data_IF_250901244467
#
_entry.id   IF_250901244467
#
_cell.length_a   1.000
_cell.length_b   1.000
_cell.length_c   1.000
_cell.angle_alpha   90.00
_cell.angle_beta   90.00
_cell.angle_gamma   90.00
#
_symmetry.space_group_name_H-M   'P 1'
#
loop_
_entity.id
_entity.type
_entity.pdbx_description
1 polymer ?
#
# COMPACT_ATOMS: atom_id res chain seq x y z
N UNK A 1 -60.36 -33.57 38.30
CA UNK A 1 -59.38 -34.31 37.26
C UNK A 1 -59.20 -32.38 36.74
N UNK A 2 -57.84 -32.48 36.39
CA UNK A 2 -57.16 -31.63 35.86
C UNK A 2 -56.60 -31.68 34.59
N UNK A 3 -56.91 -30.94 33.81
CA UNK A 3 -55.58 -31.35 32.33
C UNK A 3 -54.58 -30.46 32.49
N UNK A 4 -53.84 -31.10 32.80
CA UNK A 4 -52.20 -30.33 32.50
C UNK A 4 -52.38 -29.56 30.77
N UNK A 5 -52.42 -28.21 30.58
CA UNK A 5 -52.06 -28.25 29.40
C UNK A 5 -50.55 -27.83 29.82
N UNK A 6 -49.97 -28.07 28.83
CA UNK A 6 -48.69 -27.45 28.66
C UNK A 6 -48.49 -26.89 27.49
N UNK A 7 -48.30 -25.88 27.61
CA UNK A 7 -47.90 -24.69 26.73
C UNK A 7 -46.24 -24.88 26.29
N UNK A 8 -46.21 -25.68 25.75
CA UNK A 8 -44.87 -25.48 24.84
C UNK A 8 -44.44 -24.06 24.20
N UNK A 9 -43.78 -23.18 25.13
CA UNK A 9 -43.27 -21.98 24.48
C UNK A 9 -42.30 -22.21 23.40
N UNK A 10 -42.88 -21.98 22.31
CA UNK A 10 -41.49 -21.59 21.23
C UNK A 10 -40.62 -20.59 21.52
N UNK A 11 -39.73 -21.00 21.89
CA UNK A 11 -38.48 -19.97 21.68
C UNK A 11 -37.59 -19.73 20.73
N UNK A 12 -37.94 -18.82 19.74
CA UNK A 12 -37.57 -18.39 18.72
C UNK A 12 -36.51 -18.04 18.93
N UNK A 13 -35.52 -18.67 18.40
CA UNK A 13 -34.04 -18.16 18.69
C UNK A 13 -33.85 -17.05 17.53
N UNK A 14 -33.81 -16.12 17.51
CA UNK A 14 -33.26 -15.24 16.35
C UNK A 14 -32.26 -15.27 16.48
N UNK A 15 -31.65 -15.77 15.11
CA UNK A 15 -30.19 -16.24 14.57
C UNK A 15 -30.11 -14.57 13.99
N UNK A 16 -29.77 -14.05 15.69
CA UNK A 16 -29.49 -12.51 14.62
C UNK A 16 -27.87 -12.67 13.58
N UNK A 17 -28.26 -12.97 12.12
CA UNK A 17 -27.14 -12.88 11.15
C UNK A 17 -26.35 -11.59 11.99
N UNK A 18 -25.38 -11.30 12.17
CA UNK A 18 -24.53 -10.65 11.75
C UNK A 18 -23.79 -10.39 10.32
N UNK A 19 -24.41 -9.57 9.54
CA UNK A 19 -23.96 -9.41 7.98
C UNK A 19 -22.70 -8.21 8.25
N UNK A 20 -21.63 -8.98 8.47
CA UNK A 20 -20.05 -8.07 8.65
C UNK A 20 -20.23 -7.58 7.32
N UNK A 21 -20.31 -6.26 7.33
CA UNK A 21 -20.25 -5.16 5.71
C UNK A 21 -18.94 -5.09 6.28
N UNK A 22 -18.19 -5.97 5.04
CA UNK A 22 -16.35 -5.87 4.63
C UNK A 22 -16.20 -4.36 4.38
N UNK A 23 -16.28 -3.15 5.62
CA UNK A 23 -15.88 -2.12 5.40
C UNK A 23 -14.52 -2.01 4.20
N UNK A 24 -14.44 -1.46 3.33
CA UNK A 24 -13.31 -1.33 2.47
C UNK A 24 -11.69 -1.21 3.46
N UNK A 25 -10.95 -1.51 3.83
CA UNK A 25 -9.80 -1.20 4.86
C UNK A 25 -9.35 0.30 4.90
N UNK A 26 -9.65 1.19 5.32
CA UNK A 26 -8.86 2.64 5.03
C UNK A 26 -7.28 2.50 5.32
N UNK A 27 -6.41 3.16 4.35
CA UNK A 27 -5.20 2.54 4.35
C UNK A 27 -4.56 3.77 5.64
N UNK A 28 -3.51 2.90 6.40
CA UNK A 28 -2.76 3.69 7.58
C UNK A 28 -1.42 3.91 7.02
N UNK A 29 -0.86 4.62 7.91
CA UNK A 29 0.50 5.15 8.26
C UNK A 29 1.26 3.71 8.11
N UNK A 30 1.33 3.03 9.00
CA UNK A 30 1.50 1.23 8.73
C UNK A 30 1.60 0.27 7.32
N UNK A 31 0.34 0.79 7.05
CA UNK A 31 -0.01 -0.37 6.11
C UNK A 31 0.47 0.35 4.55
N UNK A 32 0.60 1.87 4.90
CA UNK A 32 1.21 2.28 3.36
C UNK A 32 2.64 1.85 3.49
N UNK A 33 3.34 2.08 4.57
CA UNK A 33 5.29 1.31 4.80
C UNK A 33 5.21 -0.04 4.29
N UNK A 34 4.31 -0.91 4.77
CA UNK A 34 4.15 -1.92 4.26
C UNK A 34 4.20 -2.45 3.13
N UNK A 35 3.06 -1.50 2.08
CA UNK A 35 3.51 -1.56 1.12
C UNK A 35 4.69 -1.16 0.16
N UNK A 36 4.93 -0.28 0.43
CA UNK A 36 6.27 0.54 -0.11
C UNK A 36 8.08 -0.49 0.62
N UNK A 37 7.63 -1.17 1.40
CA UNK A 37 8.39 -1.82 2.08
C UNK A 37 8.67 -3.39 1.02
N UNK A 38 7.59 -3.84 0.98
CA UNK A 38 7.67 -4.74 -0.43
C UNK A 38 7.72 -4.87 -1.79
N UNK A 39 7.33 -3.35 -2.08
CA UNK A 39 8.10 -2.92 -3.17
C UNK A 39 9.99 -3.06 -3.46
N UNK A 40 10.39 -2.47 -2.29
CA UNK A 40 11.63 -2.62 -1.78
C UNK A 40 12.48 -3.95 -1.81
N UNK A 41 11.48 -4.44 -1.41
CA UNK A 41 12.01 -6.12 -1.39
C UNK A 41 12.47 -6.61 -2.72
N UNK A 42 11.42 -6.66 -3.43
CA UNK A 42 11.14 -6.80 -4.73
C UNK A 42 11.79 -6.23 -5.62
N UNK A 43 12.43 -5.16 -5.45
CA UNK A 43 14.09 -3.91 -6.04
C UNK A 43 15.03 -4.98 -5.53
N UNK A 44 15.12 -5.24 -4.46
CA UNK A 44 16.21 -5.91 -4.02
C UNK A 44 16.38 -7.42 -4.60
N UNK A 45 15.41 -8.21 -5.03
CA UNK A 45 15.68 -9.24 -5.70
C UNK A 45 15.58 -9.35 -7.04
N UNK A 46 15.42 -8.52 -7.57
CA UNK A 46 15.29 -7.86 -8.92
C UNK A 46 13.68 -8.75 -9.59
N UNK A 47 13.01 -8.54 -8.69
CA UNK A 47 11.46 -9.41 -9.09
C UNK A 47 10.66 -8.38 -9.42
N UNK A 48 10.73 -7.98 -10.76
CA UNK A 48 9.80 -6.68 -12.01
C UNK A 48 8.56 -7.22 -11.89
N UNK A 49 7.80 -8.56 -11.57
CA UNK A 49 6.71 -8.79 -11.79
C UNK A 49 5.75 -8.26 -9.91
N UNK A 50 7.03 -9.10 -9.54
CA UNK A 50 6.02 -8.52 -7.49
C UNK A 50 6.14 -7.19 -7.58
N UNK A 51 7.08 -6.22 -7.87
CA UNK A 51 7.42 -5.11 -7.63
C UNK A 51 6.08 -4.23 -8.98
N UNK A 52 6.04 -4.62 -10.17
CA UNK A 52 4.75 -4.43 -10.91
C UNK A 52 3.37 -4.33 -10.59
N UNK A 53 3.36 -5.54 -9.78
CA UNK A 53 1.80 -5.97 -9.20
C UNK A 53 1.54 -4.77 -8.08
N UNK A 54 2.35 -4.13 -7.37
CA UNK A 54 2.24 -3.18 -6.89
C UNK A 54 1.96 -1.78 -6.77
N UNK A 55 2.02 -1.68 -8.43
CA UNK A 55 1.67 -0.33 -8.98
C UNK A 55 -0.24 -0.42 -9.58
N UNK A 56 -0.67 0.90 -9.41
CA UNK A 56 -1.74 0.99 -9.86
C UNK A 56 -1.78 1.14 -11.23
N UNK A 57 -3.24 0.85 -11.62
CA UNK A 57 -3.27 0.68 -13.20
C UNK A 57 -3.27 1.25 -14.14
N UNK A 58 -2.94 2.77 -13.82
CA UNK A 58 -2.36 4.03 -14.84
C UNK A 58 -0.76 3.78 -15.08
N UNK A 59 0.25 3.33 -14.07
CA UNK A 59 1.18 2.94 -13.77
C UNK A 59 1.35 1.62 -14.85
N UNK A 60 0.64 0.85 -14.83
CA UNK A 60 0.57 -0.66 -15.65
C UNK A 60 -0.06 0.03 -17.45
N UNK A 61 -0.87 0.67 -17.57
CA UNK A 61 -1.17 1.24 -18.71
C UNK A 61 0.23 2.11 -19.27
N UNK A 62 0.65 2.66 -18.51
CA UNK A 62 1.78 3.83 -18.67
C UNK A 62 3.04 2.31 -19.54
N UNK A 63 3.44 1.74 -19.02
CA UNK A 63 4.46 1.27 -19.11
C UNK A 63 4.71 -0.37 -19.81
N UNK A 64 3.06 -0.53 -19.96
CA UNK A 64 2.53 -1.73 -20.86
C UNK A 64 3.25 -3.65 -19.70
N UNK A 65 4.21 -3.69 -19.27
CA UNK A 65 4.98 -4.44 -18.68
C UNK A 65 5.84 -4.79 -17.77
N UNK A 66 6.09 -6.00 -17.05
CA UNK A 66 7.17 -5.41 -15.67
C UNK A 66 8.75 -5.01 -16.16
N UNK A 67 8.64 -5.50 -17.57
CA UNK A 67 10.31 -5.32 -17.68
C UNK A 67 10.74 -3.85 -18.24
N UNK A 68 9.48 -3.13 -18.85
CA UNK A 68 9.59 -1.80 -19.04
C UNK A 68 9.85 -1.01 -17.63
N UNK A 69 8.74 -1.66 -16.72
CA UNK A 69 8.61 -0.61 -15.67
C UNK A 69 9.74 -0.74 -14.53
N UNK A 70 10.69 -1.34 -14.73
CA UNK A 70 12.15 -1.98 -14.12
C UNK A 70 13.10 -1.50 -14.44
N UNK A 71 12.79 -0.96 -16.10
CA UNK A 71 14.00 -0.61 -16.69
C UNK A 71 14.03 1.00 -16.59
N UNK A 72 13.06 1.54 -16.41
CA UNK A 72 12.28 2.56 -15.97
C UNK A 72 12.97 2.94 -14.68
N UNK A 73 12.73 2.35 -13.03
CA UNK A 73 13.08 2.61 -11.78
C UNK A 73 14.61 2.68 -11.85
N UNK A 74 15.00 1.72 -12.86
CA UNK A 74 16.92 1.65 -12.22
C UNK A 74 17.51 2.84 -12.99
N UNK A 75 16.78 3.68 -13.90
CA UNK A 75 17.14 4.45 -15.08
C UNK A 75 17.11 5.72 -14.23
N UNK A 76 15.90 5.62 -13.63
CA UNK A 76 15.15 7.47 -12.95
C UNK A 76 15.31 7.30 -11.72
N UNK A 77 14.96 6.38 -11.08
CA UNK A 77 14.55 6.37 -9.54
C UNK A 77 15.82 5.52 -8.78
N UNK A 78 17.09 5.51 -9.10
CA UNK A 78 18.72 4.60 -8.83
C UNK A 78 18.10 4.37 -7.26
N UNK A 79 17.78 5.47 -6.50
CA UNK A 79 17.81 5.63 -4.61
C UNK A 79 16.38 4.57 -4.55
N UNK A 80 15.56 4.83 -5.03
CA UNK A 80 14.42 3.90 -4.67
C UNK A 80 14.85 2.39 -5.27
N UNK A 81 15.05 2.11 -6.15
CA UNK A 81 15.78 0.89 -6.59
C UNK A 81 16.74 -0.10 -5.79
N UNK A 82 17.85 0.81 -5.13
CA UNK A 82 19.07 0.85 -4.53
C UNK A 82 19.15 1.54 -3.12
N UNK A 83 19.07 1.30 -1.79
CA UNK A 83 19.78 2.46 -1.25
C UNK A 83 20.46 1.64 0.20
N UNK A 84 20.86 2.40 1.12
CA UNK A 84 21.22 1.79 2.40
C UNK A 84 20.29 1.78 3.43
N UNK A 85 19.13 2.51 3.27
CA UNK A 85 18.47 2.88 4.75
C UNK A 85 17.14 3.56 3.62
N UNK A 86 16.11 3.63 4.49
CA UNK A 86 14.82 3.88 4.79
C UNK A 86 13.72 4.42 5.62
N UNK A 87 13.63 5.96 6.42
CA UNK A 87 12.89 5.85 7.26
C UNK A 87 11.50 6.75 6.09
N UNK A 88 10.31 6.51 7.16
CA UNK A 88 9.36 6.73 6.52
C UNK A 88 8.88 8.43 7.69
N UNK A 89 8.18 9.06 6.92
CA UNK A 89 7.75 10.44 7.48
C UNK A 89 6.34 10.14 7.73
N UNK A 90 5.60 11.62 7.40
CA UNK A 90 4.33 11.83 7.16
C UNK A 90 3.24 11.01 6.06
N UNK A 91 2.68 10.84 6.72
CA UNK A 91 1.37 10.18 5.93
C UNK A 91 0.56 11.13 5.86
N UNK A 92 -0.56 10.78 4.52
CA UNK A 92 -1.81 11.75 4.61
C UNK A 92 -2.86 10.82 3.87
N UNK A 93 -3.92 10.91 3.98
CA UNK A 93 -4.87 10.08 3.25
C UNK A 93 -6.56 11.16 3.24
N UNK A 94 -6.66 11.21 1.98
CA UNK A 94 -7.49 12.29 1.34
C UNK A 94 -8.73 10.89 0.69
N UNK A 95 -9.84 10.58 1.34
CA UNK A 95 -10.84 9.76 0.37
C UNK A 95 -10.11 8.65 -0.61
N UNK A 96 -9.81 8.07 -1.44
CA UNK A 96 -9.49 7.72 -2.32
C UNK A 96 -7.79 7.72 -2.79
N UNK A 97 -7.36 8.33 -1.80
CA UNK A 97 -6.16 8.80 -2.54
C UNK A 97 -5.00 8.99 -1.04
N UNK A 98 -3.84 8.75 -0.76
CA UNK A 98 -3.03 9.09 0.17
C UNK A 98 -1.23 9.32 -0.49
N UNK A 99 -0.62 9.25 0.50
CA UNK A 99 0.77 9.41 0.21
C UNK A 99 1.51 9.21 1.86
N UNK A 100 2.45 8.95 1.31
CA UNK A 100 3.75 8.76 2.11
C UNK A 100 5.21 8.99 2.27
N UNK A 101 5.70 9.88 2.75
CA UNK A 101 6.93 10.36 2.74
C UNK A 101 8.07 9.38 3.55
N UNK A 102 9.07 9.15 2.16
CA UNK A 102 9.96 8.63 2.86
C UNK A 102 11.50 8.97 2.45
N UNK A 103 12.25 9.28 3.29
CA UNK A 103 13.84 9.37 2.87
C UNK A 103 15.15 8.48 3.04
N UNK A 104 15.63 8.52 1.84
CA UNK A 104 16.21 7.15 1.38
C UNK A 104 17.79 7.88 1.82
N UNK A 105 18.87 6.90 1.98
CA UNK A 105 20.02 7.28 1.55
C UNK A 105 20.88 6.15 0.81
N UNK A 106 20.85 6.83 -0.23
CA UNK A 106 21.72 5.94 -1.24
C UNK A 106 22.91 5.48 -1.20
N UNK A 107 23.79 4.35 -2.05
CA UNK A 107 24.80 3.77 -1.57
C UNK A 107 26.41 4.79 -1.98
N UNK A 108 25.94 6.03 -2.46
CA UNK A 108 27.08 6.67 -2.11
C UNK A 108 26.32 8.07 -1.18
N UNK A 109 25.68 7.69 -0.07
CA UNK A 109 25.58 8.39 1.05
C UNK A 109 25.10 9.76 0.81
N UNK A 110 23.52 9.63 -0.58
CA UNK A 110 23.13 10.85 -0.80
C UNK A 110 22.00 10.64 -0.09
N UNK A 111 21.34 11.92 0.47
CA UNK A 111 19.87 11.51 1.02
C UNK A 111 18.77 12.42 0.02
N UNK A 112 17.32 11.42 -0.18
CA UNK A 112 16.96 11.51 -1.44
C UNK A 112 15.62 12.03 -0.37
N UNK A 113 14.36 12.68 -0.82
CA UNK A 113 13.03 12.12 -0.54
C UNK A 113 11.94 11.71 -1.24
N UNK A 114 11.46 11.06 -1.28
CA UNK A 114 10.75 10.32 -2.14
C UNK A 114 8.70 10.29 -1.26
N UNK A 115 8.40 11.08 -2.32
CA UNK A 115 6.87 10.92 -1.96
C UNK A 115 6.08 10.31 -2.87
N UNK A 116 5.47 9.04 -2.08
CA UNK A 116 4.81 7.75 -2.59
C UNK A 116 3.38 8.46 -2.28
N UNK A 117 2.92 7.89 -3.74
CA UNK A 117 1.44 8.35 -3.78
C UNK A 117 0.51 6.92 -4.04
N UNK A 118 -0.74 7.24 -3.25
CA UNK A 118 -1.25 5.59 -3.81
C UNK A 118 -2.91 5.38 -3.67
N UNK A 119 -3.39 5.04 -4.43
CA UNK A 119 -4.84 4.85 -5.22
C UNK A 119 -5.40 3.79 -4.66
N UNK A 120 -6.99 3.70 -3.73
CA UNK A 120 -7.55 2.97 -3.83
C UNK A 120 -8.45 2.35 -4.87
N UNK A 121 -8.62 1.48 -5.30
CA UNK A 121 -8.82 0.93 -7.14
C UNK A 121 -10.19 0.08 -6.46
N UNK A 122 -11.40 -0.46 -7.27
CA UNK A 122 -12.10 -0.44 -7.09
C UNK A 122 -12.89 -1.72 -6.61
N UNK A 123 -11.76 -2.79 -6.46
CA UNK A 123 -11.75 -4.06 -5.49
C UNK A 123 -11.37 -3.67 -3.65
N UNK A 124 -11.14 -2.47 -3.66
CA UNK A 124 -10.92 -1.69 -2.10
C UNK A 124 -9.54 -2.11 -1.98
N UNK A 125 -8.46 -2.25 -2.78
CA UNK A 125 -7.20 -2.01 -2.51
C UNK A 125 -6.47 -1.23 -2.58
N UNK A 126 -5.47 -0.90 -2.18
CA UNK A 126 -4.51 0.43 -2.43
C UNK A 126 -3.47 -0.45 -2.99
N UNK A 127 -3.09 0.63 -4.08
CA UNK A 127 -1.61 0.64 -4.94
C UNK A 127 -1.36 1.56 -5.02
N UNK A 128 -0.08 1.80 -5.38
CA UNK A 128 1.57 2.96 -5.93
C UNK A 128 1.15 3.28 -6.86
N UNK A 129 0.19 4.40 -7.14
CA UNK A 129 -0.05 5.56 -8.13
C UNK A 129 1.30 6.49 -8.35
N UNK A 130 2.32 6.70 -7.81
CA UNK A 130 3.11 7.62 -8.01
C UNK A 130 4.20 7.39 -7.66
N UNK A 131 5.48 8.03 -7.47
CA UNK A 131 6.75 8.46 -6.42
C UNK A 131 7.24 9.94 -7.19
N UNK A 132 7.25 10.84 -6.13
CA UNK A 132 8.17 12.00 -6.69
C UNK A 132 9.44 11.94 -5.80
N UNK A 133 10.53 11.89 -6.59
CA UNK A 133 11.88 11.74 -5.92
C UNK A 133 13.01 12.90 -6.08
N UNK A 134 13.38 13.65 -5.19
CA UNK A 134 13.97 14.65 -4.72
C UNK A 134 15.55 14.68 -3.94
N UNK A 135 16.37 15.16 -4.26
CA UNK A 135 17.69 15.35 -3.71
C UNK A 135 16.93 16.39 -1.95
N UNK A 136 17.68 15.75 -1.04
CA UNK A 136 17.13 16.88 0.11
C UNK A 136 18.12 17.68 0.40
N UNK A 137 17.83 18.90 0.49
CA UNK A 137 18.19 19.70 0.78
C UNK A 137 18.72 19.85 1.96
N UNK A 138 20.09 21.08 1.69
CA UNK A 138 20.78 20.87 2.88
C UNK A 138 21.63 19.56 3.49
N UNK A 139 21.81 17.99 2.87
CA UNK A 139 21.87 17.34 2.97
C UNK A 139 23.32 17.15 2.76
N UNK A 140 24.27 17.85 2.62
CA UNK A 140 25.77 18.12 2.64
C UNK A 140 26.31 18.70 3.94
N UNK A 141 26.37 17.07 4.57
CA UNK A 141 27.61 17.29 5.69
C UNK A 141 28.93 16.64 5.58
#
# INVERSE_FOLDING_TARGET
MGALKKTIGAVAVGMSMCVAVASAEELTAASSRAIVERQFDAFERDDGEAAYALAAPTIKQMFGDANHFMAMVRDHYAPVYRHRSADFGAFKEEGDEASLEATLVDNDNVVWTALYSFRRVPNGDWLISGCVLAKAEGSAI
#
